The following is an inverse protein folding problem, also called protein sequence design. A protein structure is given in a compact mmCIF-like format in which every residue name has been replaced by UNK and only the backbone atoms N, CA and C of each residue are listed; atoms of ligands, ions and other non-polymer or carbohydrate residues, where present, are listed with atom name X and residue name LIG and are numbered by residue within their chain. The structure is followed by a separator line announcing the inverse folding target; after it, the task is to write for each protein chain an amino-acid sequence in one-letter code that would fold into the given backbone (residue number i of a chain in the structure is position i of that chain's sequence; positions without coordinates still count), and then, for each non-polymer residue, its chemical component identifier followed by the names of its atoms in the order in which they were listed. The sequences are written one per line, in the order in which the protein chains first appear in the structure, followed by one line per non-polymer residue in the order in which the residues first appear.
data_IF_860846454462
#
_entry.id   IF_860846454462
#
_cell.length_a   1.000
_cell.length_b   1.000
_cell.length_c   1.000
_cell.angle_alpha   90.00
_cell.angle_beta   90.00
_cell.angle_gamma   90.00
#
_symmetry.space_group_name_H-M   'P 1'
#
loop_
_entity.id
_entity.type
_entity.pdbx_description
1 polymer ?
#
# COMPACT_ATOMS: atom_id res chain seq x y z
N UNK A 1 -6.90 28.91 25.96
CA UNK A 1 -5.92 28.09 24.85
C UNK A 1 -6.46 27.28 24.54
N UNK A 2 -7.09 26.75 23.72
CA UNK A 2 -6.99 25.18 22.91
C UNK A 2 -5.58 25.03 22.49
N UNK A 3 -4.79 24.15 23.18
CA UNK A 3 -3.28 23.74 22.87
C UNK A 3 -3.29 23.52 21.42
N UNK A 4 -2.31 23.86 21.33
CA UNK A 4 -1.89 23.88 19.32
C UNK A 4 -1.88 22.43 18.82
N UNK A 5 -1.51 21.58 20.25
CA UNK A 5 -1.42 19.84 20.10
C UNK A 5 -2.69 19.43 19.83
N UNK A 6 -3.97 20.25 20.20
CA UNK A 6 -4.95 19.47 20.27
C UNK A 6 -5.77 19.95 18.92
N UNK A 7 -5.19 21.07 18.31
CA UNK A 7 -5.78 21.67 16.67
C UNK A 7 -5.22 20.67 16.42
N UNK A 8 -4.03 20.26 16.34
CA UNK A 8 -3.21 19.88 15.40
C UNK A 8 -3.63 17.96 14.93
N UNK A 9 -4.52 17.71 16.18
CA UNK A 9 -4.72 16.22 16.34
C UNK A 9 -6.23 15.95 15.62
N UNK A 10 -7.22 17.45 15.75
CA UNK A 10 -8.18 17.41 15.39
C UNK A 10 -8.28 17.27 13.41
N UNK A 11 -7.41 18.42 13.00
CA UNK A 11 -6.93 18.60 11.66
C UNK A 11 -6.59 17.19 11.25
N UNK A 12 -5.40 16.12 11.74
CA UNK A 12 -4.96 15.45 11.48
C UNK A 12 -5.93 14.06 11.28
N UNK A 13 -6.60 13.89 11.72
CA UNK A 13 -8.00 12.70 11.75
C UNK A 13 -8.91 13.53 10.92
N UNK A 14 -9.26 14.66 10.66
CA UNK A 14 -10.17 14.99 9.41
C UNK A 14 -9.36 14.97 8.32
N UNK A 15 -8.18 15.50 8.33
CA UNK A 15 -7.69 15.16 7.04
C UNK A 15 -7.47 13.25 6.46
N UNK A 16 -7.44 12.69 7.48
CA UNK A 16 -7.07 11.12 7.39
C UNK A 16 -8.57 10.66 7.02
N UNK A 17 -9.64 11.13 7.61
CA UNK A 17 -10.74 10.93 7.60
C UNK A 17 -11.38 10.77 5.75
N UNK A 18 -10.32 12.12 5.45
CA UNK A 18 -10.78 12.30 3.84
C UNK A 18 -10.03 11.50 3.21
N UNK A 19 -8.95 10.76 3.57
CA UNK A 19 -7.99 9.66 2.57
C UNK A 19 -9.30 8.42 2.68
N UNK A 20 -9.74 8.19 3.61
CA UNK A 20 -10.02 7.62 3.69
C UNK A 20 -11.99 7.41 2.99
N UNK A 21 -12.37 8.21 3.53
CA UNK A 21 -13.55 8.17 2.08
C UNK A 21 -12.85 8.44 0.33
N UNK A 22 -11.93 8.86 0.21
CA UNK A 22 -11.79 8.69 -0.75
C UNK A 22 -10.96 7.26 -1.32
N UNK A 23 -10.56 6.40 -0.54
CA UNK A 23 -10.37 5.05 -0.86
C UNK A 23 -11.88 4.13 -1.15
N UNK A 24 -13.01 4.55 -0.17
CA UNK A 24 -14.46 4.26 -0.33
C UNK A 24 -14.81 4.84 -1.77
N UNK A 25 -14.75 5.98 -1.78
CA UNK A 25 -15.54 6.42 -3.21
C UNK A 25 -14.24 5.37 -4.72
N UNK A 26 -13.04 5.67 -4.29
CA UNK A 26 -12.15 4.50 -5.21
C UNK A 26 -12.51 2.70 -5.24
N UNK A 27 -13.58 2.37 -4.60
CA UNK A 27 -14.06 0.86 -4.18
C UNK A 27 -12.64 0.11 -3.71
N UNK A 28 -11.69 0.88 -2.86
CA UNK A 28 -11.06 -0.35 -2.13
C UNK A 28 -12.04 -0.83 -1.25
N UNK A 29 -13.11 -0.44 -0.72
CA UNK A 29 -13.68 -1.35 0.62
C UNK A 29 -14.58 -0.33 0.45
N UNK A 30 -16.42 -1.73 0.75
CA UNK A 30 -17.31 -1.49 0.65
C UNK A 30 -18.10 -1.56 1.74
N UNK A 31 -17.56 -0.93 3.13
CA UNK A 31 -18.16 -1.08 4.09
C UNK A 31 -18.11 0.50 4.55
N UNK A 32 -18.40 0.97 5.67
CA UNK A 32 -18.45 2.48 6.15
C UNK A 32 -17.18 2.49 7.37
N UNK A 33 -15.98 2.90 7.15
CA UNK A 33 -14.86 2.98 8.13
C UNK A 33 -14.68 4.45 8.52
N UNK A 34 -14.81 4.90 9.99
CA UNK A 34 -14.69 5.77 10.08
C UNK A 34 -13.84 6.14 11.51
N UNK A 35 -12.80 6.79 11.64
CA UNK A 35 -11.90 7.00 12.87
C UNK A 35 -12.17 8.48 13.51
N UNK A 36 -12.44 7.98 14.69
CA UNK A 36 -12.88 9.46 15.69
C UNK A 36 -11.79 9.81 16.68
N UNK A 37 -11.03 10.63 16.90
CA UNK A 37 -9.87 11.20 17.66
C UNK A 37 -10.06 10.45 19.20
N UNK A 38 -11.88 10.80 19.52
CA UNK A 38 -12.29 10.03 20.86
C UNK A 38 -12.61 8.76 21.21
N UNK A 39 -13.31 8.58 20.21
CA UNK A 39 -14.35 7.10 20.18
C UNK A 39 -13.30 6.07 19.50
N UNK A 40 -12.35 6.23 18.52
CA UNK A 40 -11.43 5.17 18.16
C UNK A 40 -12.01 4.58 16.83
N UNK A 41 -11.80 3.54 16.24
CA UNK A 41 -12.38 2.96 14.86
C UNK A 41 -13.80 2.85 15.34
N UNK A 42 -14.45 3.22 14.28
CA UNK A 42 -15.83 2.36 13.86
C UNK A 42 -15.81 2.04 12.81
N UNK A 43 -16.53 0.50 12.53
CA UNK A 43 -16.54 -0.10 11.40
C UNK A 43 -18.07 -0.43 11.23
N UNK A 44 -18.14 -0.12 10.25
CA UNK A 44 -19.65 -0.19 9.71
C UNK A 44 -20.07 -2.12 9.26
N UNK A 45 -21.36 -1.96 8.79
CA UNK A 45 -21.68 -3.67 8.23
C UNK A 45 -21.86 -3.40 6.56
N UNK A 46 -21.35 -4.06 5.81
CA UNK A 46 -21.40 -4.03 4.47
C UNK A 46 -22.75 -4.10 3.91
N UNK A 47 -23.07 -2.96 3.10
CA UNK A 47 -24.45 -2.78 2.78
C UNK A 47 -23.92 -2.66 0.95
N UNK A 48 -24.97 -3.29 0.22
CA UNK A 48 -25.31 -3.10 -1.35
C UNK A 48 -24.88 -1.87 -1.84
N UNK A 49 -25.72 -0.60 -1.13
CA UNK A 49 -25.24 0.81 -0.93
C UNK A 49 -23.63 1.19 -0.89
N UNK A 50 -22.89 0.38 -0.18
CA UNK A 50 -21.69 0.76 0.01
C UNK A 50 -20.71 0.44 -1.43
N UNK A 51 -21.00 -0.43 -2.29
CA UNK A 51 -20.99 -1.25 -3.15
C UNK A 51 -20.63 -0.75 -4.46
N UNK A 52 -21.52 0.61 -4.64
CA UNK A 52 -22.20 1.44 -5.95
C UNK A 52 -20.75 1.48 -6.31
N UNK A 53 -19.55 2.40 -5.90
CA UNK A 53 -18.46 2.55 -6.02
C UNK A 53 -17.59 1.48 -6.99
N UNK A 54 -17.66 0.17 -6.35
CA UNK A 54 -17.14 -0.65 -6.88
C UNK A 54 -17.86 -0.77 -8.40
N UNK A 55 -19.30 -0.90 -8.38
CA UNK A 55 -19.55 -1.06 -9.43
C UNK A 55 -19.72 0.23 -10.46
N UNK A 56 -19.61 1.13 -10.06
CA UNK A 56 -18.99 2.77 -11.03
C UNK A 56 -17.67 2.29 -11.44
N UNK A 57 -16.65 1.67 -10.61
CA UNK A 57 -15.08 1.85 -11.41
C UNK A 57 -15.64 0.49 -12.36
N UNK A 58 -15.95 -0.58 -11.85
CA UNK A 58 -16.21 -1.52 -12.92
C UNK A 58 -16.60 -1.32 -14.71
N UNK A 59 -17.60 -0.45 -14.47
CA UNK A 59 -18.91 0.16 -15.15
C UNK A 59 -17.43 1.10 -16.15
N UNK A 60 -16.76 1.85 -15.60
CA UNK A 60 -15.40 2.72 -16.46
C UNK A 60 -14.73 1.79 -16.71
N UNK A 61 -14.22 0.74 -15.81
CA UNK A 61 -12.99 -0.50 -16.99
C UNK A 61 -13.52 -0.87 -18.07
N UNK A 62 -14.89 -1.20 -18.09
CA UNK A 62 -15.66 -1.49 -19.04
C UNK A 62 -15.42 -0.28 -20.40
N UNK A 63 -15.83 0.53 -19.64
CA UNK A 63 -16.10 1.72 -21.37
C UNK A 63 -14.94 2.13 -21.46
N UNK A 64 -13.93 1.93 -20.73
CA UNK A 64 -12.56 2.52 -21.15
C UNK A 64 -11.68 1.02 -22.00
N UNK A 65 -12.05 0.22 -21.84
CA UNK A 65 -11.87 -0.93 -22.92
C UNK A 65 -12.36 -1.46 -24.17
N UNK A 66 -13.80 -0.48 -24.07
CA UNK A 66 -14.86 -0.30 -25.19
C UNK A 66 -14.47 0.75 -26.10
N UNK A 67 -13.79 1.96 -25.55
CA UNK A 67 -13.35 3.17 -25.64
C UNK A 67 -12.21 2.69 -26.38
N UNK A 68 -11.17 2.13 -26.24
CA UNK A 68 -9.41 1.52 -26.40
C UNK A 68 -10.20 1.05 -27.78
N UNK A 69 -10.99 0.18 -27.50
CA UNK A 69 -11.28 -1.07 -29.13
C UNK A 69 -11.70 0.13 -30.06
N UNK A 70 -12.71 0.81 -29.82
CA UNK A 70 -13.21 1.79 -30.51
C UNK A 70 -11.70 2.65 -31.18
N UNK A 71 -11.50 3.07 -30.64
CA UNK A 71 -10.02 4.18 -30.98
C UNK A 71 -8.83 3.46 -31.13
N UNK A 72 -8.66 1.85 -31.42
CA UNK A 72 -7.35 1.39 -31.55
C UNK A 72 -6.81 1.42 -33.29
N UNK A 73 -7.68 2.53 -34.24
CA UNK A 73 -6.41 2.74 -35.53
C UNK A 73 -5.91 4.16 -34.64
N UNK A 74 -6.67 4.63 -33.95
CA UNK A 74 -5.81 5.98 -33.39
C UNK A 74 -4.71 5.50 -32.46
N UNK A 75 -5.07 4.55 -31.60
CA UNK A 75 -3.78 4.29 -30.51
C UNK A 75 -2.48 3.07 -31.01
N UNK A 76 -2.99 2.37 -32.47
CA UNK A 76 -2.07 1.15 -33.08
C UNK A 76 -1.58 1.43 -34.11
N UNK A 77 -2.49 1.90 -35.04
CA UNK A 77 -2.13 1.89 -36.44
C UNK A 77 -1.14 2.88 -36.72
N UNK A 78 -0.12 2.20 -37.91
CA UNK A 78 1.24 2.82 -38.12
C UNK A 78 2.18 2.75 -37.36
N UNK A 79 2.05 2.37 -36.25
CA UNK A 79 3.13 1.60 -34.88
C UNK A 79 3.88 0.92 -35.25
N UNK A 80 5.22 0.29 -35.48
CA UNK A 80 6.09 -0.71 -35.92
C UNK A 80 5.39 -1.60 -34.24
N UNK A 81 5.40 -3.49 -35.20
CA UNK A 81 4.59 -4.52 -33.62
C UNK A 81 4.96 -4.45 -32.52
N UNK A 82 6.75 -3.69 -32.44
CA UNK A 82 7.29 -3.58 -30.98
C UNK A 82 6.56 -2.41 -30.53
N UNK A 83 6.00 -1.81 -30.92
CA UNK A 83 6.00 -0.18 -30.36
C UNK A 83 4.08 -0.36 -29.92
N UNK A 84 3.58 -1.34 -30.87
CA UNK A 84 2.35 -1.18 -30.66
C UNK A 84 2.19 -2.33 -29.51
N UNK A 85 2.54 -3.67 -29.57
CA UNK A 85 2.88 -4.61 -28.07
C UNK A 85 2.96 -3.46 -27.38
N UNK A 86 3.82 -2.78 -27.46
CA UNK A 86 4.16 -2.01 -25.69
C UNK A 86 3.50 -1.49 -24.70
N UNK A 87 2.55 -0.12 -26.21
CA UNK A 87 1.10 0.60 -25.79
C UNK A 87 0.45 -0.31 -25.32
N UNK A 88 -0.08 -1.69 -26.17
CA UNK A 88 -0.82 -3.14 -25.56
C UNK A 88 -0.74 -3.45 -24.22
N UNK A 89 0.21 -4.12 -24.27
CA UNK A 89 0.87 -4.60 -23.05
C UNK A 89 0.90 -3.68 -21.88
N UNK A 90 0.86 -2.26 -21.67
CA UNK A 90 0.84 -1.31 -20.82
C UNK A 90 -0.22 -1.16 -20.24
N UNK A 91 -1.93 -0.76 -21.20
CA UNK A 91 -2.60 -0.67 -21.24
C UNK A 91 -3.41 -1.53 -20.72
N UNK A 92 -3.36 -2.85 -20.94
CA UNK A 92 -3.83 -4.14 -20.66
C UNK A 92 -3.62 -4.49 -18.99
N UNK A 93 -2.28 -4.22 -19.08
CA UNK A 93 -1.95 -4.77 -17.11
C UNK A 93 -2.74 -3.96 -16.70
N UNK A 94 -2.64 -2.30 -16.97
CA UNK A 94 -3.43 -1.38 -16.35
C UNK A 94 -4.75 -1.72 -16.00
N UNK A 95 -5.40 -2.15 -17.13
CA UNK A 95 -7.15 -2.67 -16.94
C UNK A 95 -7.30 -4.10 -16.13
N UNK A 96 -6.24 -4.67 -16.19
CA UNK A 96 -6.08 -6.31 -15.47
C UNK A 96 -6.08 -6.05 -14.09
N UNK A 97 -5.21 -4.76 -13.79
CA UNK A 97 -4.66 -4.46 -12.42
C UNK A 97 -6.37 -3.77 -11.72
N UNK A 98 -7.19 -3.10 -12.70
CA UNK A 98 -8.23 -2.49 -11.84
C UNK A 98 -9.38 -3.87 -11.84
N UNK A 99 -9.12 -4.49 -12.62
CA UNK A 99 -10.39 -5.48 -12.85
C UNK A 99 -10.11 -6.59 -11.67
N UNK A 100 -9.10 -6.65 -11.05
CA UNK A 100 -8.48 -7.55 -9.97
C UNK A 100 -8.84 -7.10 -8.56
N UNK A 101 -8.14 -5.75 -8.61
CA UNK A 101 -8.43 -4.99 -7.43
C UNK A 101 -9.89 -4.51 -7.04
N UNK A 102 -11.37 -4.50 -8.10
CA UNK A 102 -12.42 -4.66 -7.69
C UNK A 102 -13.07 -5.93 -7.62
N UNK A 103 -12.11 -7.02 -7.93
CA UNK A 103 -12.66 -8.54 -7.28
C UNK A 103 -12.20 -8.78 -6.17
N UNK A 104 -11.14 -8.61 -5.72
CA UNK A 104 -10.65 -8.71 -4.53
C UNK A 104 -11.38 -7.55 -2.82
N UNK A 105 -11.42 -6.30 -3.64
CA UNK A 105 -12.66 -5.58 -3.11
C UNK A 105 -14.04 -6.12 -3.05
N UNK A 106 -14.62 -6.69 -3.66
CA UNK A 106 -15.94 -7.17 -3.72
C UNK A 106 -16.10 -8.65 -2.87
N UNK A 107 -15.00 -9.62 -3.23
CA UNK A 107 -15.42 -11.07 -2.99
C UNK A 107 -14.46 -11.27 -1.49
N UNK A 108 -13.50 -10.58 -1.45
CA UNK A 108 -12.99 -10.58 -0.05
C UNK A 108 -13.51 -9.12 0.81
N UNK A 109 -14.17 -8.75 0.87
CA UNK A 109 -14.86 -8.04 1.73
C UNK A 109 -15.20 -8.14 3.20
N UNK A 110 -15.30 -9.28 3.54
CA UNK A 110 -15.78 -9.67 4.60
C UNK A 110 -14.05 -9.95 5.49
N UNK A 111 -13.41 -10.62 4.81
CA UNK A 111 -11.63 -10.17 5.07
C UNK A 111 -10.87 -9.36 5.06
N UNK A 112 -11.25 -8.22 4.45
CA UNK A 112 -11.23 -6.75 4.50
C UNK A 112 -11.95 -6.08 5.67
N UNK A 113 -12.75 -6.41 6.07
CA UNK A 113 -14.10 -5.79 7.00
C UNK A 113 -12.98 -6.35 8.58
N UNK A 114 -12.47 -7.39 8.67
CA UNK A 114 -12.03 -8.34 9.86
C UNK A 114 -10.42 -8.18 9.86
N UNK A 115 -9.74 -7.48 9.31
CA UNK A 115 -8.70 -6.82 9.79
C UNK A 115 -9.10 -5.43 10.73
N UNK A 116 -9.73 -4.50 9.93
CA UNK A 116 -10.39 -3.24 10.42
C UNK A 116 -11.12 -3.63 11.35
N UNK A 117 -11.93 -4.54 12.03
CA UNK A 117 -12.04 -5.22 13.50
C UNK A 117 -11.12 -5.54 14.47
N UNK A 118 -10.09 -6.44 13.87
CA UNK A 118 -9.24 -6.93 14.79
C UNK A 118 -8.62 -5.68 15.11
N UNK A 119 -8.13 -4.58 14.60
CA UNK A 119 -7.76 -3.58 14.81
C UNK A 119 -8.63 -2.54 15.64
N UNK A 120 -10.03 -2.83 15.33
CA UNK A 120 -10.30 -2.28 16.94
C UNK A 120 -10.11 -2.75 18.02
N UNK A 121 -10.35 -4.35 18.05
CA UNK A 121 -10.62 -4.72 18.99
C UNK A 121 -9.76 -5.10 19.83
N UNK A 122 -8.12 -4.73 19.38
CA UNK A 122 -7.40 -4.87 20.14
C UNK A 122 -7.18 -3.57 20.36
N UNK A 123 -7.48 -2.49 20.25
CA UNK A 123 -7.41 -0.93 20.77
C UNK A 123 -8.45 -0.71 22.00
N UNK A 124 -9.66 -1.71 22.11
CA UNK A 124 -10.49 -1.58 22.98
C UNK A 124 -10.17 -1.96 24.46
N UNK A 125 -9.54 -3.48 24.19
CA UNK A 125 -9.16 -4.03 25.44
C UNK A 125 -7.59 -3.62 25.98
N UNK A 126 -6.93 -2.57 25.32
CA UNK A 126 -5.75 -2.12 25.88
C UNK A 126 -5.69 -0.13 25.68
N UNK A 127 -6.79 -0.23 25.76
CA UNK A 127 -6.75 1.35 26.09
C UNK A 127 -6.60 2.37 24.73
N UNK A 128 -6.05 1.61 23.59
CA UNK A 128 -5.75 2.86 22.95
C UNK A 128 -6.69 2.95 21.91
N UNK A 129 -5.78 3.45 20.51
CA UNK A 129 -7.14 3.53 19.42
C UNK A 129 -7.42 3.00 18.18
N UNK A 130 -6.18 2.84 18.04
CA UNK A 130 -6.15 1.69 16.46
C UNK A 130 -5.11 0.43 16.74
N UNK A 131 -5.37 -0.91 17.01
CA UNK A 131 -4.49 -1.68 17.26
C UNK A 131 -3.78 -1.98 18.93
N UNK A 132 -2.24 -1.30 18.88
CA UNK A 132 -1.78 -1.24 19.94
C UNK A 132 -1.31 0.06 20.14
N UNK A 133 -1.73 0.88 18.58
CA UNK A 133 -1.09 2.67 18.47
C UNK A 133 -2.09 3.74 19.26
N UNK A 134 -1.42 4.01 20.56
CA UNK A 134 -2.03 4.74 20.84
C UNK A 134 -2.21 6.25 20.64
N UNK A 135 -2.84 7.20 20.66
CA UNK A 135 -3.36 8.48 20.27
C UNK A 135 -2.23 9.53 19.86
N UNK A 136 -1.23 9.40 20.31
CA UNK A 136 -0.17 10.51 19.81
C UNK A 136 0.56 9.92 18.66
N UNK A 137 1.27 8.67 19.15
CA UNK A 137 1.54 7.86 17.74
C UNK A 137 0.97 7.47 16.94
N UNK A 138 -0.38 7.20 16.83
CA UNK A 138 -1.37 7.55 15.84
C UNK A 138 -1.01 8.50 15.36
N UNK A 139 -1.09 10.06 15.56
CA UNK A 139 -1.37 11.00 14.56
C UNK A 139 -0.16 11.46 14.19
N UNK A 140 1.34 10.40 14.46
CA UNK A 140 2.84 10.85 14.19
C UNK A 140 2.73 9.88 12.51
N UNK A 141 2.20 8.73 12.39
CA UNK A 141 1.66 7.74 11.74
C UNK A 141 0.75 8.22 10.41
N UNK A 142 -0.16 9.03 10.81
CA UNK A 142 -1.23 9.75 10.41
C UNK A 142 -0.62 10.80 9.24
N UNK A 143 0.28 11.79 9.62
CA UNK A 143 0.88 12.86 9.43
C UNK A 143 2.28 12.22 8.13
N UNK A 144 2.45 11.81 8.49
CA UNK A 144 3.39 11.11 7.54
C UNK A 144 2.97 10.04 6.62
N UNK A 145 2.02 9.44 6.90
CA UNK A 145 1.29 9.34 5.97
C UNK A 145 0.90 10.26 4.73
N UNK A 146 0.00 11.31 5.51
CA UNK A 146 -0.65 12.50 4.30
C UNK A 146 0.19 13.05 3.61
N UNK A 147 1.63 12.90 4.57
CA UNK A 147 2.39 13.90 3.94
C UNK A 147 3.28 13.19 2.84
N UNK A 148 3.00 11.84 2.59
CA UNK A 148 3.70 10.86 2.00
C UNK A 148 3.02 10.67 0.54
N UNK A 149 1.26 11.08 0.79
CA UNK A 149 0.16 10.72 -0.12
C UNK A 149 -0.01 12.23 -0.49
N UNK A 150 0.50 13.23 -0.22
CA UNK A 150 0.23 14.90 -0.81
C UNK A 150 1.80 14.76 -1.84
N UNK A 151 2.60 14.43 -1.26
CA UNK A 151 4.42 14.15 -2.22
C UNK A 151 3.77 13.55 -3.73
N UNK A 152 3.09 11.93 -3.59
CA UNK A 152 2.90 11.24 -4.60
C UNK A 152 1.89 12.36 -5.11
N UNK A 153 0.67 12.60 -5.17
CA UNK A 153 -0.16 13.42 -5.48
C UNK A 153 0.35 14.49 -6.36
N UNK A 154 1.17 15.60 -5.53
CA UNK A 154 2.00 16.44 -6.31
C UNK A 154 2.65 16.18 -7.31
N UNK A 155 3.67 15.02 -7.68
CA UNK A 155 4.52 14.60 -8.21
C UNK A 155 3.64 14.20 -9.57
N UNK A 156 2.44 12.94 -9.49
CA UNK A 156 1.71 12.64 -10.22
C UNK A 156 0.99 14.07 -11.16
N UNK A 157 0.23 15.23 -10.19
CA UNK A 157 -0.27 15.90 -10.53
C UNK A 157 0.78 16.85 -11.70
N UNK A 158 1.93 17.21 -11.24
CA UNK A 158 2.96 17.66 -12.03
C UNK A 158 3.42 16.86 -12.97
N UNK A 159 3.21 15.61 -13.28
CA UNK A 159 4.00 15.39 -14.79
C UNK A 159 2.92 15.28 -15.66
N UNK A 160 1.47 14.97 -15.11
CA UNK A 160 0.45 15.11 -15.49
C UNK A 160 -0.49 16.18 -16.06
N UNK A 161 0.24 17.32 -15.76
CA UNK A 161 0.24 18.35 -16.02
C UNK A 161 1.12 19.05 -17.22
N UNK A 162 2.63 18.26 -16.98
CA UNK A 162 3.67 18.88 -18.03
C UNK A 162 2.98 17.75 -19.60
N UNK A 163 2.62 16.29 -19.52
CA UNK A 163 1.72 15.99 -20.22
C UNK A 163 0.96 16.94 -21.22
N UNK A 164 0.23 17.05 -19.99
CA UNK A 164 -1.31 18.23 -20.98
C UNK A 164 -0.77 19.22 -21.70
N UNK A 165 -0.03 20.26 -21.07
CA UNK A 165 0.87 21.34 -21.95
C UNK A 165 1.54 20.79 -23.30
N UNK A 166 2.70 19.56 -23.05
CA UNK A 166 3.69 19.32 -23.82
C UNK A 166 2.81 17.93 -24.94
N UNK A 167 1.92 17.55 -25.01
CA UNK A 167 1.70 16.77 -25.64
C UNK A 167 0.56 17.96 -26.86
N UNK A 168 0.90 17.57 -27.80
CA UNK A 168 -0.08 17.99 -29.12
C UNK A 168 -1.29 16.93 -29.51
N UNK A 169 -2.56 18.13 -29.21
CA UNK A 169 -3.66 17.37 -29.56
C UNK A 169 -4.14 16.75 -30.66
N UNK A 170 -3.81 15.50 -30.89
CA UNK A 170 -4.76 14.71 -31.91
C UNK A 170 -3.67 13.29 -32.32
N UNK A 171 -2.50 13.79 -31.54
CA UNK A 171 -1.50 12.77 -31.88
C UNK A 171 -1.47 11.62 -31.00
N UNK A 172 -0.97 10.67 -31.84
CA UNK A 172 -1.18 9.06 -31.07
C UNK A 172 -1.29 9.04 -29.63
N UNK A 173 0.05 9.97 -28.84
CA UNK A 173 0.57 10.30 -28.04
C UNK A 173 -0.54 11.05 -26.87
N UNK A 174 -1.03 11.46 -27.65
CA UNK A 174 -2.18 12.21 -26.52
C UNK A 174 -2.88 11.21 -26.63
N UNK A 175 -3.45 10.34 -27.56
CA UNK A 175 -4.55 9.37 -27.49
C UNK A 175 -4.37 8.40 -26.36
N UNK A 176 -2.78 8.05 -26.65
CA UNK A 176 -2.84 7.41 -25.79
C UNK A 176 -2.44 7.22 -23.73
N UNK A 177 -2.02 8.84 -23.81
CA UNK A 177 -1.83 9.33 -22.19
C UNK A 177 -3.50 9.12 -22.15
N UNK A 178 -4.61 9.88 -22.69
CA UNK A 178 -5.90 10.37 -22.35
C UNK A 178 -6.66 8.51 -22.09
N UNK A 179 -5.97 7.34 -22.58
CA UNK A 179 -6.93 6.19 -22.36
C UNK A 179 -6.02 5.76 -21.43
N UNK A 180 -4.49 5.79 -21.31
CA UNK A 180 -3.85 5.29 -19.54
C UNK A 180 -4.42 5.73 -18.70
N UNK A 181 -4.49 7.01 -18.55
CA UNK A 181 -4.72 8.19 -17.18
C UNK A 181 -5.24 7.53 -16.57
N UNK A 182 -6.86 6.95 -16.88
CA UNK A 182 -7.77 6.20 -15.70
C UNK A 182 -6.97 5.20 -15.12
N UNK A 183 -6.60 3.51 -15.79
CA UNK A 183 -5.81 2.64 -15.12
C UNK A 183 -4.28 2.77 -14.14
N UNK A 184 -3.87 4.09 -14.91
CA UNK A 184 -2.81 4.39 -14.22
C UNK A 184 -2.86 5.16 -12.80
N UNK A 185 -3.71 6.08 -12.93
CA UNK A 185 -4.37 6.67 -11.67
C UNK A 185 -4.55 5.76 -10.23
N UNK A 186 -5.55 4.81 -11.07
CA UNK A 186 -6.01 3.85 -10.10
C UNK A 186 -4.69 2.75 -9.36
N UNK A 187 -3.88 2.48 -10.64
CA UNK A 187 -3.01 1.65 -10.08
C UNK A 187 -2.26 2.29 -8.97
N UNK A 188 -2.28 3.40 -9.26
CA UNK A 188 -1.24 4.35 -7.75
C UNK A 188 -1.78 4.88 -6.42
N UNK A 189 -3.18 4.75 -7.03
CA UNK A 189 -4.22 4.74 -5.71
C UNK A 189 -3.90 3.70 -4.82
N UNK A 190 -4.12 2.32 -5.85
CA UNK A 190 -4.11 1.04 -4.92
C UNK A 190 -2.67 0.76 -4.23
N UNK A 191 -1.39 1.43 -5.02
CA UNK A 191 -0.12 1.26 -4.05
C UNK A 191 -0.18 2.35 -2.76
N UNK A 192 -0.96 3.15 -3.00
CA UNK A 192 -1.13 4.48 -1.97
C UNK A 192 -1.80 3.38 -0.42
N UNK A 193 -2.77 3.24 -1.13
CA UNK A 193 -3.65 2.39 -0.17
C UNK A 193 -3.01 0.95 0.55
N UNK A 194 -2.20 0.09 0.31
CA UNK A 194 -1.51 -1.07 0.53
C UNK A 194 -0.36 -0.06 1.59
N UNK A 195 0.26 0.89 1.02
CA UNK A 195 1.00 1.42 2.08
C UNK A 195 0.69 2.04 3.12
N UNK A 196 -0.70 2.15 2.90
CA UNK A 196 -1.06 2.47 5.09
C UNK A 196 -1.50 1.36 5.38
N UNK A 197 -1.22 0.39 5.03
CA UNK A 197 -1.82 -0.93 6.07
C UNK A 197 0.15 -1.10 6.27
N UNK A 198 1.21 -1.22 5.25
CA UNK A 198 2.33 -1.60 5.93
C UNK A 198 2.64 -0.77 6.66
N UNK A 199 2.62 0.99 6.84
CA UNK A 199 2.68 1.89 7.57
C UNK A 199 1.72 1.32 9.04
N UNK A 200 0.82 1.24 8.98
CA UNK A 200 -0.14 0.72 9.80
C UNK A 200 1.01 -0.51 11.28
N UNK A 201 0.76 -1.52 9.98
CA UNK A 201 1.42 -2.96 10.84
C UNK A 201 2.84 -2.35 11.48
N UNK A 202 3.93 -1.67 10.65
CA UNK A 202 5.18 -1.50 11.62
C UNK A 202 4.89 -0.40 12.41
N UNK A 203 3.98 0.35 12.24
CA UNK A 203 3.50 1.27 14.07
C UNK A 203 3.40 0.44 15.29
N UNK A 204 2.14 -0.64 14.57
CA UNK A 204 1.80 -1.72 15.82
C UNK A 204 2.90 -2.63 16.19
N UNK A 205 3.60 -2.97 15.59
CA UNK A 205 5.13 -3.65 15.99
C UNK A 205 5.83 -2.94 17.01
N UNK A 206 6.38 -1.74 16.59
CA UNK A 206 6.94 -0.57 17.31
C UNK A 206 6.43 -0.79 18.74
N UNK A 207 4.67 -0.44 18.87
CA UNK A 207 4.14 -0.27 20.12
C UNK A 207 4.26 -2.04 20.83
N UNK A 208 4.05 -3.16 20.41
CA UNK A 208 4.53 -4.32 20.85
C UNK A 208 6.28 -4.66 20.99
N UNK A 209 6.87 -3.94 20.81
CA UNK A 209 8.55 -3.47 20.84
C UNK A 209 8.65 -2.96 22.08
N UNK A 210 8.07 -1.78 21.74
CA UNK A 210 8.41 -1.14 23.37
C UNK A 210 7.69 -1.64 24.35
N UNK A 211 6.54 -2.33 24.37
CA UNK A 211 5.83 -3.30 25.62
C UNK A 211 6.88 -4.14 25.93
N UNK A 212 6.91 -4.65 25.19
CA UNK A 212 8.18 -5.55 25.14
C UNK A 212 9.49 -5.59 25.83
N UNK A 213 10.18 -4.32 25.67
CA UNK A 213 11.39 -3.91 26.00
C UNK A 213 11.26 -3.08 27.90
N UNK A 214 9.52 -2.77 28.08
CA UNK A 214 9.43 -2.56 29.22
C UNK A 214 9.42 -3.58 30.19
N UNK A 215 9.21 -4.82 30.01
CA UNK A 215 9.09 -6.16 30.62
C UNK A 215 9.82 -6.95 30.96
N UNK A 216 11.23 -6.45 29.75
CA UNK A 216 12.53 -7.21 30.20
C UNK A 216 12.80 -6.77 31.48
N UNK A 217 12.95 -5.59 32.12
CA UNK A 217 13.41 -5.17 33.65
C UNK A 217 12.00 -5.40 34.42
N UNK A 218 11.02 -6.08 34.24
CA UNK A 218 9.91 -6.62 35.16
C UNK A 218 10.31 -7.84 35.34
N UNK A 219 10.24 -8.65 34.71
CA UNK A 219 10.88 -10.35 34.67
C UNK A 219 9.18 -10.74 34.89
N UNK A 220 7.96 -10.38 34.74
CA UNK A 220 6.63 -11.34 34.20
C UNK A 220 6.10 -12.30 33.65
N UNK A 221 6.15 -13.58 34.02
CA UNK A 221 5.83 -14.67 32.92
C UNK A 221 4.30 -14.07 31.94
N UNK A 222 3.78 -14.10 32.68
CA UNK A 222 2.48 -13.54 32.33
C UNK A 222 2.42 -12.64 31.60
N UNK A 223 2.90 -11.47 31.42
CA UNK A 223 3.04 -10.23 30.61
C UNK A 223 3.44 -10.69 29.32
N UNK A 224 4.78 -11.26 29.68
CA UNK A 224 5.36 -12.02 28.33
C UNK A 224 4.39 -12.90 27.20
N UNK A 225 3.50 -13.26 28.03
CA UNK A 225 2.24 -14.43 27.31
C UNK A 225 1.07 -13.36 26.97
N UNK A 226 1.52 -12.40 27.38
CA UNK A 226 0.33 -11.46 26.83
C UNK A 226 1.06 -10.78 25.13
N UNK A 227 2.23 -10.27 25.44
CA UNK A 227 2.98 -9.86 24.54
C UNK A 227 2.99 -10.94 23.52
N UNK A 228 2.87 -12.18 23.61
CA UNK A 228 2.91 -13.18 22.60
C UNK A 228 1.48 -13.45 21.79
N UNK A 229 0.52 -13.30 22.76
CA UNK A 229 -0.98 -13.73 22.24
C UNK A 229 -0.97 -12.32 21.74
N UNK A 230 -0.69 -10.75 21.94
CA UNK A 230 -0.76 -9.76 20.76
C UNK A 230 -0.08 -9.67 19.66
N UNK A 231 1.61 -10.55 19.31
CA UNK A 231 1.66 -10.49 18.29
C UNK A 231 0.73 -12.22 17.26
N UNK A 232 0.52 -12.96 18.05
CA UNK A 232 -0.49 -13.44 17.51
C UNK A 232 -1.74 -12.80 16.52
N UNK A 233 -2.59 -11.71 17.05
CA UNK A 233 -3.37 -11.20 16.87
C UNK A 233 -2.84 -10.48 15.54
N UNK A 234 -1.79 -9.44 15.70
CA UNK A 234 -0.90 -8.95 14.80
C UNK A 234 -0.61 -9.68 13.37
N UNK A 235 0.03 -10.72 13.66
CA UNK A 235 0.18 -12.24 12.82
C UNK A 235 -1.25 -11.92 11.97
N UNK A 236 -2.31 -12.59 12.20
CA UNK A 236 -3.07 -12.18 11.44
C UNK A 236 -4.01 -11.72 11.41
N UNK A 237 -3.48 -10.26 11.35
CA UNK A 237 -4.06 -9.18 10.72
C UNK A 237 -3.12 -8.90 9.73
N UNK A 238 -1.81 -8.88 9.53
CA UNK A 238 -0.93 -9.25 8.72
C UNK A 238 -1.08 -10.64 7.36
N UNK A 239 -1.64 -11.37 7.95
CA UNK A 239 -2.30 -12.66 6.79
C UNK A 239 -3.24 -12.49 6.56
N UNK A 240 -4.42 -11.72 6.56
CA UNK A 240 -5.71 -11.30 6.48
C UNK A 240 -5.17 -9.84 5.08
N UNK A 241 -4.41 -9.10 5.57
CA UNK A 241 -3.62 -8.42 4.63
C UNK A 241 -2.72 -8.39 3.20
N UNK A 242 -2.03 -9.31 3.64
CA UNK A 242 -1.70 -10.57 2.45
C UNK A 242 -2.01 -11.56 1.56
N UNK A 243 -3.48 -12.06 2.09
CA UNK A 243 -4.79 -12.33 1.44
C UNK A 243 -4.93 -11.63 0.44
N UNK A 244 -6.10 -10.17 1.18
CA UNK A 244 -6.50 -9.39 0.34
C UNK A 244 -6.15 -8.36 -0.56
N UNK A 245 -4.55 -8.25 -0.66
CA UNK A 245 -3.81 -7.40 -1.58
C UNK A 245 -3.19 -8.56 -2.42
N UNK A 246 -2.74 -9.60 -2.16
CA UNK A 246 -2.16 -10.47 -2.60
C UNK A 246 -2.50 -10.43 -4.27
N UNK A 247 -2.93 -10.85 -5.09
CA UNK A 247 -3.38 -11.16 -6.36
C UNK A 247 -3.37 -9.17 -7.19
N UNK A 248 -4.33 -8.59 -6.08
CA UNK A 248 -4.33 -6.68 -7.11
C UNK A 248 -2.79 -6.43 -6.87
N UNK A 249 -2.11 -6.75 -5.56
CA UNK A 249 -0.51 -6.01 -6.12
C UNK A 249 0.32 -6.88 -6.45
N UNK A 250 0.65 -7.92 -7.26
CA UNK A 250 0.70 -8.44 -7.71
C UNK A 250 0.86 -8.21 -9.50
N UNK A 251 -0.57 -7.77 -9.49
CA UNK A 251 -0.56 -7.02 -10.67
C UNK A 251 -0.66 -5.51 -10.56
N UNK A 252 -0.41 -4.87 -9.86
CA UNK A 252 -0.14 -3.45 -9.59
C UNK A 252 1.92 -2.82 -9.29
N UNK A 253 2.18 -4.19 -9.05
CA UNK A 253 3.68 -4.22 -9.29
C UNK A 253 4.40 -4.34 -10.55
N UNK A 254 3.49 -5.74 -11.46
CA UNK A 254 3.77 -6.21 -12.68
C UNK A 254 3.35 -4.72 -13.43
N UNK A 255 2.56 -3.99 -13.43
CA UNK A 255 1.79 -2.93 -14.20
C UNK A 255 3.03 -1.60 -13.82
N UNK A 256 3.82 -1.32 -12.59
CA UNK A 256 4.47 -0.98 -12.23
C UNK A 256 5.88 -1.25 -12.81
N UNK A 257 6.30 -2.39 -13.30
CA UNK A 257 7.47 -2.45 -13.54
C UNK A 257 7.54 -2.32 -15.49
N UNK A 258 6.26 -2.47 -15.75
CA UNK A 258 5.62 -2.44 -17.31
C UNK A 258 5.89 -1.04 -17.80
N UNK A 259 5.09 -0.18 -16.95
CA UNK A 259 5.46 1.36 -16.80
C UNK A 259 7.03 2.05 -16.85
N UNK A 260 8.20 1.66 -16.12
CA UNK A 260 9.18 2.02 -16.16
C UNK A 260 9.70 1.50 -17.21
N UNK A 261 9.83 0.12 -17.77
CA UNK A 261 10.12 -0.50 -18.82
C UNK A 261 9.78 0.22 -20.37
N UNK A 262 8.25 0.84 -20.54
CA UNK A 262 8.16 1.30 -21.36
C UNK A 262 8.61 2.62 -21.35
N UNK A 263 8.46 3.54 -20.20
CA UNK A 263 9.16 4.98 -20.25
C UNK A 263 11.00 4.83 -20.49
N UNK A 264 10.87 3.53 -19.76
CA UNK A 264 12.75 4.01 -20.33
C UNK A 264 13.04 3.60 -22.39
N UNK A 265 11.92 2.48 -22.25
CA UNK A 265 12.40 2.24 -24.20
C UNK A 265 11.78 3.38 -25.02
N UNK A 266 10.92 4.29 -24.29
CA UNK A 266 10.49 5.59 -25.02
C UNK A 266 11.68 6.67 -24.87
N UNK A 267 11.66 6.83 -24.26
CA UNK A 267 13.20 7.76 -24.14
C UNK A 267 14.04 7.49 -24.67
N UNK A 268 14.62 5.92 -24.83
CA UNK A 268 15.74 5.42 -25.58
C UNK A 268 15.07 5.49 -26.99
N UNK A 269 14.26 5.31 -27.89
CA UNK A 269 13.34 5.35 -29.03
C UNK A 269 13.53 6.55 -29.47
N UNK A 270 13.15 8.04 -28.56
CA UNK A 270 13.16 9.48 -29.21
C UNK A 270 15.01 9.83 -28.99
N UNK A 271 15.14 9.21 -28.38
CA UNK A 271 17.02 9.60 -28.23
C UNK A 271 17.19 8.66 -29.62
N UNK A 272 16.87 7.68 -29.96
CA UNK A 272 18.01 7.13 -31.25
C UNK A 272 17.29 8.00 -32.36
N UNK A 273 15.92 8.23 -32.64
CA UNK A 273 15.17 8.70 -33.73
C UNK A 273 15.65 10.23 -33.58
N UNK A 274 16.05 11.03 -32.71
CA UNK A 274 16.83 12.44 -32.97
C UNK A 274 15.92 13.01 -32.70
N UNK A 275 14.36 12.50 -32.19
CA UNK A 275 13.20 13.39 -32.13
C UNK A 275 12.90 14.66 -30.72
N UNK A 276 11.94 15.35 -30.92
CA UNK A 276 12.29 16.15 -30.03
C UNK A 276 10.96 15.42 -28.63
N UNK A 277 11.22 16.54 -27.25
CA UNK A 277 9.91 15.44 -26.94
C UNK A 277 10.77 14.48 -25.63
N UNK A 278 12.13 14.37 -25.71
CA UNK A 278 12.60 13.31 -24.27
C UNK A 278 12.36 13.92 -23.10
N UNK A 279 12.70 15.34 -23.01
CA UNK A 279 12.64 15.84 -21.77
C UNK A 279 11.06 15.22 -21.16
N UNK A 280 9.98 15.53 -22.05
CA UNK A 280 8.47 15.04 -21.55
C UNK A 280 8.53 13.78 -21.22
N UNK A 281 9.33 12.79 -22.16
CA UNK A 281 9.30 11.34 -21.55
C UNK A 281 10.00 10.68 -20.86
N UNK A 282 10.94 11.78 -20.03
CA UNK A 282 11.90 11.63 -18.64
C UNK A 282 11.08 11.65 -17.67
N UNK A 283 10.06 12.79 -17.73
CA UNK A 283 9.00 13.47 -16.76
C UNK A 283 8.01 11.94 -16.24
N UNK A 284 7.63 11.49 -17.39
CA UNK A 284 6.88 10.59 -17.28
C UNK A 284 7.85 9.27 -16.43
N UNK A 285 8.47 9.23 -16.44
CA UNK A 285 9.11 7.99 -15.45
C UNK A 285 9.31 8.31 -14.12
N UNK A 286 9.30 9.91 -13.88
CA UNK A 286 9.51 9.65 -12.44
C UNK A 286 8.40 9.41 -11.19
N UNK A 287 6.38 8.95 -11.29
CA UNK A 287 6.21 9.19 -10.51
C UNK A 287 5.97 7.55 -10.14
N UNK A 288 6.30 6.80 -11.20
CA UNK A 288 6.11 5.37 -10.08
C UNK A 288 7.47 5.13 -9.53
N UNK A 289 8.56 5.14 -9.98
CA UNK A 289 9.75 5.12 -8.99
C UNK A 289 9.68 5.92 -7.57
N UNK A 290 9.62 7.11 -7.56
CA UNK A 290 8.97 7.81 -5.93
C UNK A 290 7.90 7.02 -5.42
N UNK A 291 6.67 6.57 -6.18
CA UNK A 291 5.70 5.76 -5.36
C UNK A 291 6.51 4.13 -5.01
N UNK A 292 7.09 3.21 -5.79
CA UNK A 292 7.99 2.61 -5.11
C UNK A 292 8.87 2.65 -4.02
N UNK A 293 9.50 3.90 -4.32
CA UNK A 293 10.23 4.16 -3.20
C UNK A 293 10.18 4.23 -1.94
N UNK A 294 8.70 5.14 -1.71
CA UNK A 294 7.57 5.09 -0.42
C UNK A 294 7.24 4.19 -0.09
N UNK A 295 6.67 3.24 -0.94
CA UNK A 295 6.75 1.76 -0.63
C UNK A 295 7.67 0.81 -0.07
N UNK A 296 8.98 0.86 -0.56
CA UNK A 296 10.49 0.35 -0.48
C UNK A 296 10.98 0.55 1.01
N UNK A 297 10.19 1.99 1.26
CA UNK A 297 10.61 2.83 2.13
C UNK A 297 9.87 2.04 3.75
N UNK A 298 8.78 2.11 3.60
CA UNK A 298 8.20 1.59 4.44
C UNK A 298 8.05 0.52 4.79
N UNK A 299 8.70 -0.37 3.64
CA UNK A 299 8.86 -1.99 3.94
C UNK A 299 9.96 -2.48 4.72
N UNK A 300 11.26 -1.22 4.80
CA UNK A 300 12.31 -1.33 5.42
C UNK A 300 11.54 -0.93 6.82
N UNK A 301 11.32 -0.16 6.95
CA UNK A 301 10.46 0.70 8.30
C UNK A 301 9.70 -0.78 9.48
N UNK A 302 9.06 -1.25 8.44
CA UNK A 302 8.53 -2.70 9.06
C UNK A 302 9.33 -4.38 9.18
N UNK A 303 9.99 -4.08 8.44
CA UNK A 303 11.13 -5.22 8.57
C UNK A 303 11.65 -5.05 9.73
N UNK A 304 12.44 -3.44 10.11
CA UNK A 304 13.30 -3.34 11.01
C UNK A 304 12.38 -3.52 12.46
N UNK A 305 11.07 -3.21 12.49
CA UNK A 305 10.00 -3.00 13.24
C UNK A 305 10.19 -4.62 13.54
N UNK A 306 9.84 -5.23 13.16
CA UNK A 306 10.27 -6.84 13.03
C UNK A 306 10.99 -7.60 13.96
N UNK A 307 12.12 -7.32 13.10
CA UNK A 307 13.77 -7.54 13.38
C UNK A 307 14.09 -6.72 15.16
N UNK A 308 13.60 -5.74 15.46
CA UNK A 308 13.71 -5.22 17.04
C UNK A 308 12.56 -6.18 17.97
N UNK A 309 11.53 -6.25 17.41
CA UNK A 309 10.66 -7.40 18.05
C UNK A 309 11.20 -8.34 18.72
N UNK A 310 12.00 -9.75 17.57
CA UNK A 310 12.82 -10.71 17.55
C UNK A 310 13.86 -10.58 18.70
N UNK A 311 14.76 -9.46 18.09
CA UNK A 311 15.96 -9.10 19.40
C UNK A 311 15.28 -8.81 20.39
N UNK A 312 14.91 -8.09 20.84
CA UNK A 312 13.89 -7.78 22.14
C UNK A 312 13.93 -9.13 22.88
N UNK A 313 13.02 -9.88 22.32
CA UNK A 313 12.79 -11.18 22.66
C UNK A 313 14.10 -12.34 23.04
N UNK A 314 15.21 -12.27 22.34
CA UNK A 314 16.07 -12.63 22.32
C UNK A 314 17.04 -12.53 23.47
N UNK A 315 16.83 -10.94 24.11
CA UNK A 315 17.98 -10.39 24.93
C UNK A 315 16.77 -10.11 25.81
N UNK A 316 15.79 -11.11 26.20
CA UNK A 316 14.55 -10.90 27.90
C UNK A 316 15.70 -12.09 28.54
N UNK A 317 15.84 -11.40 29.84
CA UNK A 317 16.87 -11.75 31.14
C UNK A 317 15.76 -12.85 31.61
N UNK A 318 16.25 -14.40 31.15
CA UNK A 318 15.35 -15.24 31.40
C UNK A 318 15.54 -16.37 32.52
N UNK A 319 17.16 -16.09 32.95
CA UNK A 319 17.79 -17.19 33.31
C UNK A 319 17.15 -17.83 34.88
N UNK A 320 16.52 -17.15 35.26
CA UNK A 320 16.43 -16.97 36.96
C UNK A 320 14.82 -18.22 36.85
N UNK A 321 13.83 -17.43 35.73
CA UNK A 321 12.30 -17.84 36.10
C UNK A 321 12.44 -19.12 35.27
N UNK A 322 12.08 -20.35 35.61
CA UNK A 322 12.15 -21.47 34.47
C UNK A 322 10.27 -21.37 33.90
N UNK A 323 9.34 -20.68 34.22
CA UNK A 323 8.29 -20.49 33.36
C UNK A 323 8.53 -19.01 32.36
N UNK A 324 9.41 -18.47 32.49
CA UNK A 324 9.56 -17.38 32.16
C UNK A 324 10.58 -17.81 30.59
N UNK A 325 11.01 -18.44 30.62
CA UNK A 325 12.00 -19.76 29.69
C UNK A 325 11.01 -20.38 28.83
N UNK A 326 10.38 -20.58 29.86
CA UNK A 326 9.43 -21.92 28.64
C UNK A 326 8.74 -20.43 27.91
N UNK A 327 8.12 -19.65 28.42
CA UNK A 327 6.82 -18.66 27.89
C UNK A 327 8.07 -17.95 26.18
N UNK A 328 8.97 -17.67 26.62
CA UNK A 328 10.36 -16.77 25.81
C UNK A 328 10.66 -17.94 24.43
N UNK A 329 10.78 -19.40 24.78
CA UNK A 329 11.07 -20.53 23.83
C UNK A 329 9.59 -20.33 23.13
N UNK A 330 8.45 -20.47 23.90
CA UNK A 330 7.52 -20.49 22.63
C UNK A 330 6.95 -19.58 22.06
N UNK A 331 7.42 -18.37 22.12
CA UNK A 331 7.27 -16.79 21.75
C UNK A 331 8.84 -16.69 20.39
N UNK A 332 9.61 -16.94 20.86
CA UNK A 332 10.67 -17.45 20.16
C UNK A 332 10.64 -18.93 18.67
N UNK A 333 9.51 -19.43 19.18
CA UNK A 333 9.19 -20.51 18.35
C UNK A 333 8.04 -19.82 17.43
N UNK A 334 7.40 -18.72 17.71
CA UNK A 334 5.93 -18.52 16.88
C UNK A 334 6.62 -17.31 16.23
N UNK A 335 7.77 -16.56 16.86
CA UNK A 335 8.24 -15.97 15.88
C UNK A 335 9.15 -16.50 14.55
N UNK A 336 9.69 -17.44 15.11
CA UNK A 336 10.30 -18.25 13.58
C UNK A 336 9.71 -19.10 12.74
N UNK A 337 8.29 -19.33 13.36
CA UNK A 337 7.30 -20.30 12.32
C UNK A 337 6.57 -18.97 11.11
N UNK A 338 5.81 -18.20 12.13
CA UNK A 338 4.81 -17.43 11.57
C UNK A 338 5.63 -15.54 11.62
N UNK A 339 6.34 -15.49 11.33
CA UNK A 339 7.46 -14.65 11.10
C UNK A 339 6.14 -13.31 10.17
N UNK A 340 5.84 -12.52 10.86
CA UNK A 340 4.77 -11.33 9.92
C UNK A 340 6.02 -10.62 8.88
N UNK A 341 5.65 -11.16 7.56
CA UNK A 341 6.11 -11.11 6.19
C UNK A 341 5.31 -9.83 5.54
N UNK A 342 5.47 -9.05 4.55
CA UNK A 342 4.83 -8.55 3.99
C UNK A 342 5.09 -9.36 2.06
N UNK A 343 4.34 -10.11 2.37
CA UNK A 343 3.74 -10.89 0.81
C UNK A 343 2.87 -10.84 -0.05
N UNK A 344 2.61 -11.44 -0.85
CA UNK A 344 1.24 -11.36 -1.88
C UNK A 344 1.05 -12.75 -2.23
N UNK A 345 0.41 -13.26 -1.08
CA UNK A 345 0.06 -14.65 -1.24
C UNK A 345 1.04 -16.10 -1.48
N UNK A 346 2.27 -15.23 -1.13
CA UNK A 346 3.51 -16.37 -1.08
C UNK A 346 3.98 -16.21 -2.90
N UNK A 347 3.91 -15.39 -3.55
CA UNK A 347 3.73 -15.51 -5.13
C UNK A 347 5.04 -14.14 -5.22
N UNK A 348 4.93 -13.23 -4.61
CA UNK A 348 6.54 -12.78 -4.13
C UNK A 348 6.44 -11.93 -2.55
N UNK A 349 7.97 -11.93 -2.27
CA UNK A 349 7.83 -11.15 -0.84
C UNK A 349 7.96 -9.71 -1.34
N UNK A 350 7.68 -8.76 -0.55
CA UNK A 350 7.83 -7.15 -0.67
C UNK A 350 9.15 -7.11 0.47
N UNK A 351 9.73 -7.59 -0.03
CA UNK A 351 11.34 -6.41 0.74
C UNK A 351 12.11 -5.73 -0.34
N UNK A 352 12.93 -4.70 0.79
CA UNK A 352 13.83 -3.76 0.27
C UNK A 352 14.83 -4.58 -0.59
N UNK A 353 15.07 -5.87 -0.75
CA UNK A 353 15.67 -6.37 -1.37
C UNK A 353 14.78 -6.56 -2.90
N UNK A 354 13.81 -5.94 -3.41
CA UNK A 354 13.60 -6.05 -4.51
C UNK A 354 14.31 -5.70 -5.94
N UNK A 355 14.54 -4.09 -5.41
CA UNK A 355 15.62 -3.17 -6.26
C UNK A 355 16.76 -4.46 -6.77
N UNK A 356 17.38 -5.03 -5.24
CA UNK A 356 18.84 -5.15 -5.16
C UNK A 356 18.49 -6.83 -6.37
N UNK A 357 17.69 -7.15 -6.40
CA UNK A 357 17.42 -8.73 -6.73
C UNK A 357 17.62 -7.82 -8.38
N UNK A 358 16.74 -6.78 -8.60
CA UNK A 358 16.48 -6.37 -10.24
C UNK A 358 18.38 -6.17 -10.45
N UNK A 359 18.99 -5.34 -9.79
CA UNK A 359 20.57 -5.18 -10.05
C UNK A 359 21.45 -5.90 -10.37
N UNK A 360 20.94 -7.57 -9.13
CA UNK A 360 22.15 -8.57 -9.30
C UNK A 360 21.57 -9.91 -10.52
N UNK A 361 20.18 -9.36 -10.97
CA UNK A 361 19.95 -9.71 -12.75
C UNK A 361 20.86 -9.35 -13.96
N UNK A 362 21.97 -8.25 -13.12
CA UNK A 362 22.79 -7.53 -14.28
C UNK A 362 24.27 -8.54 -14.21
N UNK A 363 24.17 -9.46 -13.34
CA UNK A 363 25.69 -9.94 -13.21
C UNK A 363 25.67 -11.83 -13.13
N UNK A 364 24.69 -12.12 -13.48
CA UNK A 364 24.99 -13.50 -14.12
C UNK A 364 24.50 -13.53 -15.97
#
# INVERSE_FOLDING_TARGET
MASLKSLLILVTFGAFSCVLLLFHLIGFFNFPLKLHHTEGLTVGEHRWSSSIWCFCHLALAVISGLMAKRHYNHLFNGLLLTDAMNNYFKYVIGLLTIFVTLADSWFEVEAHRSIWIRYRDLANKNGTILGLIGRAELVRVMVRYICTFLVIIAVCTMVEFIMYQGLTVGTQWHWFWMHNLYPYTYSHFRHVFHLLHIMLMAANLRQLQCMLAGLQQSGDPEHLEEGRALYGELWQINEAINELFGFSQACNIACSFAQIAFDLYWVYAIWQKHKEGIEIQMCCFVPTPVILGFLMHAAKSHQLAMDAVEETVLDMNSLQDAEMVKVRFYFLHQLLRNRIKLTARDIFDFDYTLIRKVSVLKRS
#
